data_IF_162310549224
#
_entry.id   IF_162310549224
#
_cell.length_a   1.000
_cell.length_b   1.000
_cell.length_c   1.000
_cell.angle_alpha   90.00
_cell.angle_beta   90.00
_cell.angle_gamma   90.00
#
_symmetry.space_group_name_H-M   'P 1'
#
loop_
_entity.id
_entity.type
_entity.pdbx_description
1 polymer ?
#
# COMPACT_ATOMS: atom_id res chain seq x y z
N UNK A 1 62.11 -0.70 -31.37
CA UNK A 1 60.58 -0.32 -32.29
C UNK A 1 59.63 -1.58 -31.72
N UNK A 2 60.53 -2.47 -30.81
CA UNK A 2 59.26 -3.76 -30.15
C UNK A 2 58.00 -3.33 -29.15
N UNK A 3 58.98 -2.49 -28.36
CA UNK A 3 58.25 -2.06 -27.00
C UNK A 3 56.70 -1.17 -27.78
N UNK A 4 57.11 -0.48 -28.22
CA UNK A 4 55.81 0.36 -28.28
C UNK A 4 54.42 -0.33 -29.07
N UNK A 5 54.94 -1.29 -29.77
CA UNK A 5 53.74 -2.32 -30.99
C UNK A 5 53.15 -3.01 -29.58
N UNK A 6 54.12 -3.80 -28.23
CA UNK A 6 53.54 -4.47 -27.31
C UNK A 6 52.19 -3.86 -26.23
N UNK A 7 52.64 -2.59 -26.45
CA UNK A 7 51.97 -1.12 -25.52
C UNK A 7 50.83 -0.81 -26.14
N UNK A 8 51.09 -0.72 -27.63
CA UNK A 8 49.15 -0.64 -27.98
C UNK A 8 48.49 -1.80 -27.74
N UNK A 9 48.86 -3.23 -28.71
CA UNK A 9 48.27 -4.05 -28.26
C UNK A 9 47.60 -4.13 -27.14
N UNK A 10 48.22 -4.16 -25.91
CA UNK A 10 47.68 -3.90 -24.44
C UNK A 10 46.67 -2.83 -24.18
N UNK A 11 46.56 -1.72 -24.64
CA UNK A 11 46.07 -0.48 -24.36
C UNK A 11 44.68 -0.94 -25.17
N UNK A 12 45.17 -2.13 -26.26
CA UNK A 12 44.42 -2.08 -27.31
C UNK A 12 42.77 -3.29 -26.53
N UNK A 13 43.45 -4.01 -26.18
CA UNK A 13 43.20 -5.31 -25.45
C UNK A 13 42.30 -4.89 -24.43
N UNK A 14 42.52 -3.80 -23.75
CA UNK A 14 42.07 -3.00 -21.93
C UNK A 14 40.86 -2.53 -22.74
N UNK A 15 40.74 -1.88 -23.80
CA UNK A 15 39.60 -0.64 -24.25
C UNK A 15 38.16 -1.61 -24.54
N UNK A 16 39.53 -2.82 -24.88
CA UNK A 16 37.85 -4.35 -25.76
C UNK A 16 36.80 -4.37 -24.61
N UNK A 17 38.15 -4.98 -23.74
CA UNK A 17 37.14 -5.62 -22.33
C UNK A 17 36.17 -4.64 -21.57
N UNK A 18 36.85 -3.61 -21.53
CA UNK A 18 35.99 -2.31 -20.87
C UNK A 18 34.66 -2.12 -21.60
N UNK A 19 35.03 -2.28 -23.13
CA UNK A 19 33.61 -2.20 -24.14
C UNK A 19 32.73 -3.37 -23.72
N UNK A 20 33.08 -4.67 -23.79
CA UNK A 20 32.43 -5.67 -23.44
C UNK A 20 32.16 -5.70 -21.91
N UNK A 21 32.59 -5.33 -20.98
CA UNK A 21 31.85 -5.24 -19.49
C UNK A 21 30.82 -4.31 -19.63
N UNK A 22 30.96 -2.67 -20.31
CA UNK A 22 29.86 -1.78 -20.18
C UNK A 22 28.45 -2.31 -21.23
N UNK A 23 28.86 -3.03 -22.39
CA UNK A 23 27.98 -3.26 -23.12
C UNK A 23 27.18 -4.71 -22.49
N UNK A 24 27.86 -5.37 -21.43
CA UNK A 24 27.01 -6.44 -20.50
C UNK A 24 26.18 -5.82 -19.08
N UNK A 25 26.65 -4.82 -18.74
CA UNK A 25 26.36 -4.05 -18.06
C UNK A 25 24.96 -3.63 -18.19
N UNK A 26 25.31 -2.92 -19.40
CA UNK A 26 23.42 -2.46 -20.11
C UNK A 26 22.91 -3.30 -20.62
N UNK A 27 23.12 -4.30 -21.20
CA UNK A 27 22.55 -5.29 -21.32
C UNK A 27 21.39 -6.13 -20.22
N UNK A 28 22.30 -6.14 -18.49
CA UNK A 28 21.57 -6.57 -17.63
C UNK A 28 21.12 -5.65 -16.81
N UNK A 29 21.25 -4.51 -16.77
CA UNK A 29 20.28 -2.91 -16.14
C UNK A 29 18.98 -2.75 -17.65
N UNK A 30 19.19 -2.94 -18.71
CA UNK A 30 17.45 -3.23 -19.72
C UNK A 30 17.28 -4.30 -19.28
N UNK A 31 17.70 -5.75 -18.84
CA UNK A 31 17.03 -6.81 -18.48
C UNK A 31 16.58 -6.68 -17.15
N UNK A 32 17.11 -5.96 -16.22
CA UNK A 32 16.57 -6.12 -15.06
C UNK A 32 15.25 -4.43 -15.16
N UNK A 33 15.81 -3.19 -16.01
CA UNK A 33 14.91 -2.73 -16.19
C UNK A 33 13.20 -3.33 -17.08
N UNK A 34 13.19 -4.62 -17.42
CA UNK A 34 12.65 -4.96 -18.41
C UNK A 34 11.66 -5.99 -17.62
N UNK A 35 11.87 -6.48 -16.78
CA UNK A 35 11.40 -7.58 -15.71
C UNK A 35 10.15 -6.61 -14.96
N UNK A 36 9.10 -6.65 -15.99
CA UNK A 36 8.23 -5.80 -15.37
C UNK A 36 7.99 -6.68 -14.11
N UNK A 37 7.39 -6.02 -12.70
CA UNK A 37 7.57 -6.64 -11.36
C UNK A 37 5.97 -7.62 -12.09
N UNK A 38 5.93 -8.65 -12.64
CA UNK A 38 4.59 -9.61 -12.49
C UNK A 38 4.17 -10.06 -11.55
N UNK A 39 3.20 -9.44 -10.73
CA UNK A 39 2.28 -9.78 -9.76
C UNK A 39 1.93 -11.06 -10.12
N UNK A 40 1.52 -12.35 -8.92
CA UNK A 40 1.03 -13.19 -9.57
C UNK A 40 -0.04 -12.99 -10.39
N UNK A 41 -0.44 -14.18 -11.51
CA UNK A 41 -1.46 -13.91 -11.56
C UNK A 41 -2.33 -14.53 -11.46
N UNK A 42 -3.77 -13.78 -10.71
CA UNK A 42 -4.89 -14.22 -10.10
C UNK A 42 -5.49 -15.31 -10.93
N UNK A 43 -5.22 -16.46 -10.66
CA UNK A 43 -6.11 -17.43 -11.05
C UNK A 43 -7.22 -17.79 -10.03
N UNK A 44 -7.92 -17.67 -10.58
CA UNK A 44 -9.13 -18.05 -9.97
C UNK A 44 -10.23 -16.46 -10.46
N UNK A 45 -11.84 -17.07 -9.55
CA UNK A 45 -12.60 -15.86 -9.49
C UNK A 45 -12.57 -15.37 -8.45
N UNK A 46 -12.33 -13.76 -8.63
CA UNK A 46 -11.86 -13.14 -7.76
C UNK A 46 -13.63 -12.83 -7.03
N UNK A 47 -13.21 -13.30 -5.42
CA UNK A 47 -13.99 -12.56 -4.69
C UNK A 47 -14.02 -11.16 -4.11
N UNK A 48 -14.95 -10.60 -4.03
CA UNK A 48 -14.97 -9.00 -3.93
C UNK A 48 -15.68 -8.65 -2.34
N UNK A 49 -15.24 -7.76 -1.40
CA UNK A 49 -16.06 -8.18 -0.16
C UNK A 49 -17.12 -6.57 -0.52
N UNK A 50 -17.96 -7.45 0.25
CA UNK A 50 -19.60 -6.25 0.02
C UNK A 50 -18.91 -4.91 1.25
N UNK A 51 -20.19 -4.34 0.69
CA UNK A 51 -19.92 -2.86 1.64
C UNK A 51 -18.79 -1.63 0.86
N UNK A 52 -18.24 -2.48 -0.53
CA UNK A 52 -17.05 -1.42 -1.08
C UNK A 52 -18.49 -0.10 -1.73
N UNK A 53 -17.40 0.78 -1.58
CA UNK A 53 -17.74 1.97 -2.74
C UNK A 53 -18.01 1.44 -4.33
N UNK A 54 -18.70 2.23 -5.12
CA UNK A 54 -18.96 2.18 -6.82
C UNK A 54 -17.37 2.00 -7.44
N UNK A 55 -16.14 3.15 -6.52
CA UNK A 55 -14.91 2.81 -6.88
C UNK A 55 -14.30 1.90 -6.64
N UNK A 56 -14.52 0.64 -5.62
CA UNK A 56 -14.48 -0.65 -5.05
C UNK A 56 -13.24 -0.53 -3.95
N UNK A 57 -13.51 0.94 -2.79
CA UNK A 57 -12.85 1.40 -2.30
C UNK A 57 -13.62 0.98 -0.46
N UNK A 58 -12.70 0.40 0.29
CA UNK A 58 -13.15 0.38 1.87
C UNK A 58 -13.86 1.88 2.51
N UNK A 59 -15.07 2.52 2.55
CA UNK A 59 -15.71 2.96 2.99
C UNK A 59 -15.72 3.51 4.42
N UNK A 60 -15.50 4.47 5.27
CA UNK A 60 -15.53 4.50 6.47
C UNK A 60 -15.96 6.46 6.82
N UNK A 61 -17.32 6.40 7.14
CA UNK A 61 -17.99 7.25 7.24
C UNK A 61 -19.39 7.59 6.86
N UNK A 62 -19.99 8.96 6.24
CA UNK A 62 -21.14 9.13 6.06
C UNK A 62 -21.20 9.09 4.24
N UNK A 63 -21.93 8.15 3.75
CA UNK A 63 -21.90 8.50 2.10
C UNK A 63 -22.17 9.56 1.67
N UNK A 64 -23.14 10.48 1.88
CA UNK A 64 -23.08 11.75 2.07
C UNK A 64 -22.26 12.61 1.95
N UNK A 65 -21.19 12.01 3.23
CA UNK A 65 -20.34 13.70 3.63
C UNK A 65 -19.81 14.04 2.03
N UNK A 66 -19.54 15.71 2.35
CA UNK A 66 -19.02 16.26 1.19
C UNK A 66 -17.42 16.18 0.57
N UNK A 67 -16.99 15.46 1.52
CA UNK A 67 -15.28 15.39 0.82
C UNK A 67 -14.99 13.81 0.91
N UNK A 68 -14.64 13.68 -0.11
CA UNK A 68 -13.86 12.01 -0.01
C UNK A 68 -12.28 12.16 0.00
N UNK A 69 -12.12 11.78 0.80
CA UNK A 69 -10.42 11.33 0.94
C UNK A 69 -9.99 10.17 0.84
N UNK A 70 -9.52 9.64 -0.23
CA UNK A 70 -8.96 8.52 -0.89
C UNK A 70 -7.49 8.00 -0.31
N UNK A 71 -7.14 6.92 0.11
CA UNK A 71 -5.92 6.85 0.47
C UNK A 71 -5.19 5.36 0.81
N UNK A 72 -4.31 5.04 -0.93
CA UNK A 72 -3.81 3.92 -0.95
C UNK A 72 -2.86 4.09 0.02
N UNK A 73 -2.71 2.49 0.93
CA UNK A 73 -1.73 2.28 1.99
C UNK A 73 -1.71 0.49 2.37
N UNK A 74 -0.16 0.71 2.76
CA UNK A 74 0.38 -0.36 2.83
C UNK A 74 0.60 -0.71 4.47
N UNK A 75 0.58 -1.74 4.97
CA UNK A 75 0.38 -2.07 6.51
C UNK A 75 1.90 -2.27 7.04
N UNK A 76 2.75 -2.29 5.89
CA UNK A 76 3.79 -2.66 6.42
C UNK A 76 5.08 -1.38 6.36
N UNK A 77 4.51 -0.49 5.24
CA UNK A 77 5.09 0.72 4.94
C UNK A 77 4.98 1.50 6.11
N UNK A 78 6.19 2.13 6.23
CA UNK A 78 6.57 3.00 7.60
C UNK A 78 6.38 4.27 7.33
N UNK A 79 6.37 5.04 5.92
CA UNK A 79 5.76 6.06 5.97
C UNK A 79 3.67 6.31 5.90
N UNK A 80 3.29 5.14 6.00
CA UNK A 80 1.51 4.76 6.34
C UNK A 80 1.84 5.01 7.59
N UNK A 81 2.72 4.68 8.01
CA UNK A 81 2.14 4.44 10.23
C UNK A 81 3.01 6.01 10.02
N UNK A 82 3.32 6.98 9.60
CA UNK A 82 4.19 7.92 10.06
C UNK A 82 2.93 9.13 9.17
N UNK A 83 2.26 8.65 8.16
CA UNK A 83 0.89 9.23 7.81
C UNK A 83 -0.24 8.97 9.30
N UNK A 84 -0.59 7.56 9.63
CA UNK A 84 -1.59 7.46 10.35
C UNK A 84 -1.14 8.41 11.79
N UNK A 85 -0.42 8.14 12.36
CA UNK A 85 0.12 8.68 13.57
C UNK A 85 0.14 10.35 13.39
N UNK A 86 0.28 11.23 11.99
CA UNK A 86 -0.17 12.45 12.17
C UNK A 86 -1.58 12.92 11.99
N UNK A 87 -2.67 11.81 11.22
CA UNK A 87 -3.85 11.89 10.95
C UNK A 87 -5.12 11.20 11.25
N UNK A 88 -4.96 10.30 12.03
CA UNK A 88 -5.77 9.50 12.12
C UNK A 88 -6.76 9.86 13.10
N UNK A 89 -6.24 10.95 13.98
CA UNK A 89 -7.45 11.48 15.06
C UNK A 89 -8.02 12.96 14.79
N UNK A 90 -7.62 13.42 13.61
CA UNK A 90 -8.51 14.24 13.20
C UNK A 90 -9.54 13.68 11.73
N UNK A 91 -9.08 12.75 11.20
CA UNK A 91 -9.35 12.07 10.08
C UNK A 91 -10.52 11.48 10.86
N UNK A 92 -10.53 10.94 11.93
CA UNK A 92 -11.95 10.30 13.36
C UNK A 92 -12.75 11.54 13.40
N UNK A 93 -12.14 12.76 13.83
CA UNK A 93 -12.96 13.83 13.56
C UNK A 93 -13.76 13.94 12.60
N UNK A 94 -12.87 14.42 11.25
CA UNK A 94 -14.08 14.83 10.21
C UNK A 94 -14.84 14.04 9.45
N UNK A 95 -14.60 12.61 10.33
CA UNK A 95 -15.68 11.13 10.01
C UNK A 95 -16.86 11.44 11.08
N UNK A 96 -16.50 11.82 12.35
CA UNK A 96 -17.58 11.77 12.94
C UNK A 96 -18.71 13.12 13.14
N UNK A 97 -17.84 13.93 12.49
CA UNK A 97 -18.88 14.95 12.27
C UNK A 97 -19.35 15.49 10.54
N UNK A 98 -19.51 14.48 9.93
CA UNK A 98 -19.80 14.51 8.58
C UNK A 98 -19.55 15.43 7.23
N UNK A 99 -18.00 15.80 7.97
CA UNK A 99 -17.34 16.70 7.40
C UNK A 99 -16.84 15.47 6.14
N UNK A 100 -16.20 14.84 6.10
CA UNK A 100 -15.11 13.65 5.45
C UNK A 100 -15.81 12.70 5.33
N UNK A 101 -15.88 11.68 3.79
CA UNK A 101 -15.47 10.09 3.94
C UNK A 101 -14.44 9.35 4.35
N UNK A 102 -13.97 8.79 3.93
CA UNK A 102 -12.36 8.16 4.22
C UNK A 102 -12.66 7.00 3.23
N UNK A 103 -11.58 6.82 1.87
CA UNK A 103 -12.19 5.80 1.03
C UNK A 103 -10.62 5.08 1.12
N UNK A 104 -10.35 3.79 1.87
CA UNK A 104 -9.33 2.93 2.41
C UNK A 104 -9.08 1.86 1.16
N UNK A 105 -7.71 2.09 0.46
CA UNK A 105 -7.25 1.02 -0.75
C UNK A 105 -6.35 0.18 -0.01
N UNK A 106 -5.88 -0.56 0.22
CA UNK A 106 -5.06 -1.58 1.18
C UNK A 106 -4.78 -2.15 -0.20
N UNK A 107 -3.24 -1.48 -0.66
CA UNK A 107 -2.30 -2.56 -1.49
C UNK A 107 -1.07 -3.40 -0.72
N UNK A 108 -0.91 -4.28 -1.44
CA UNK A 108 0.33 -5.11 -1.52
C UNK A 108 1.44 -5.10 -1.95
N UNK A 109 2.12 -3.48 -1.50
CA UNK A 109 3.62 -3.08 -2.26
C UNK A 109 4.65 -3.71 -1.48
N UNK A 110 4.25 -4.34 -0.20
CA UNK A 110 5.97 -4.53 0.43
C UNK A 110 5.59 -5.85 0.63
N UNK A 111 5.27 -6.74 0.02
CA UNK A 111 4.84 -7.98 0.43
C UNK A 111 6.31 -8.78 0.44
N UNK A 112 7.20 -8.16 -0.61
CA UNK A 112 9.04 -8.74 -1.08
C UNK A 112 10.17 -8.33 0.35
N UNK A 113 9.40 -7.73 1.34
CA UNK A 113 9.79 -6.74 2.26
C UNK A 113 9.61 -7.38 3.68
N UNK A 114 8.78 -8.35 3.54
CA UNK A 114 8.33 -9.50 4.75
C UNK A 114 8.63 -10.85 5.03
N UNK A 115 10.09 -10.87 4.65
CA UNK A 115 10.87 -11.45 4.33
C UNK A 115 10.43 -13.32 4.05
N UNK A 116 8.93 -12.81 2.95
CA UNK A 116 8.40 -13.93 2.32
C UNK A 116 7.23 -14.27 3.15
N UNK A 117 6.76 -13.63 4.18
CA UNK A 117 5.30 -14.02 4.74
C UNK A 117 4.57 -13.39 4.25
N UNK A 118 4.66 -12.28 3.40
CA UNK A 118 3.29 -11.72 2.40
C UNK A 118 2.75 -10.62 3.27
N UNK A 119 2.89 -10.49 4.09
CA UNK A 119 1.94 -9.85 5.81
C UNK A 119 1.30 -8.72 4.93
N UNK A 120 2.03 -7.60 3.64
CA UNK A 120 0.73 -6.57 3.35
C UNK A 120 -0.45 -7.30 2.90
N UNK A 121 -0.05 -8.36 2.00
CA UNK A 121 -1.23 -9.27 1.70
C UNK A 121 -2.00 -10.04 2.77
N UNK A 122 -1.46 -10.49 4.03
CA UNK A 122 -2.38 -10.79 4.81
C UNK A 122 -3.10 -10.10 5.49
N UNK A 123 -2.93 -8.79 6.50
CA UNK A 123 -3.16 -7.39 6.75
C UNK A 123 -4.08 -7.21 5.89
N UNK A 124 -3.88 -6.89 4.61
CA UNK A 124 -4.79 -6.18 3.46
C UNK A 124 -6.36 -6.78 3.19
N UNK A 125 -5.99 -8.15 3.42
CA UNK A 125 -6.99 -9.73 3.62
C UNK A 125 -8.05 -9.44 4.80
N UNK A 126 -7.15 -9.33 6.56
CA UNK A 126 -8.11 -9.36 6.89
C UNK A 126 -8.86 -8.13 7.31
N UNK A 127 -8.26 -6.85 6.91
CA UNK A 127 -9.28 -5.77 6.86
C UNK A 127 -10.70 -6.09 5.65
N UNK A 128 -10.46 -6.14 4.55
CA UNK A 128 -10.93 -7.11 3.53
C UNK A 128 -12.14 -7.90 4.11
N UNK A 129 -11.89 -8.73 5.31
CA UNK A 129 -12.86 -9.85 5.72
C UNK A 129 -13.64 -8.72 6.81
N UNK A 130 -13.23 -8.10 7.62
CA UNK A 130 -13.74 -7.03 8.77
C UNK A 130 -14.88 -6.20 7.53
N UNK A 131 -14.35 -5.11 6.61
CA UNK A 131 -15.12 -4.51 5.52
C UNK A 131 -16.34 -5.00 5.06
N UNK A 132 -15.92 -6.61 4.95
CA UNK A 132 -17.53 -8.08 4.27
C UNK A 132 -18.44 -7.64 5.59
N UNK A 133 -17.91 -8.27 6.39
CA UNK A 133 -18.83 -8.84 7.72
C UNK A 133 -19.18 -8.04 8.87
N UNK A 134 -17.96 -7.29 9.29
CA UNK A 134 -18.04 -6.14 10.36
C UNK A 134 -17.72 -4.58 10.21
N UNK A 135 -18.40 -3.78 8.82
CA UNK A 135 -17.81 -2.63 8.83
C UNK A 135 -17.72 -1.44 9.90
N UNK A 136 -18.27 -1.83 10.56
CA UNK A 136 -18.49 -0.43 11.87
C UNK A 136 -16.94 -0.68 12.51
N UNK A 137 -16.06 -1.25 12.26
CA UNK A 137 -15.16 -2.09 12.93
C UNK A 137 -13.89 -1.77 12.09
N UNK A 138 -14.07 -1.41 10.65
CA UNK A 138 -12.93 -0.95 10.04
C UNK A 138 -12.59 -0.27 10.26
N UNK A 139 -12.41 1.16 10.72
CA UNK A 139 -11.73 2.17 11.34
C UNK A 139 -11.22 1.88 12.25
N UNK A 140 -11.23 1.06 13.50
CA UNK A 140 -10.63 0.86 14.72
C UNK A 140 -9.74 -0.58 14.35
N UNK A 141 -9.90 -1.16 13.68
CA UNK A 141 -9.04 -2.41 13.51
C UNK A 141 -7.85 -1.46 12.48
N UNK A 142 -8.42 -0.79 11.50
CA UNK A 142 -7.04 -0.11 10.30
C UNK A 142 -6.15 0.60 11.43
N UNK A 143 -6.84 1.03 12.74
CA UNK A 143 -5.76 2.51 13.40
C UNK A 143 -4.98 1.50 14.50
N UNK A 144 -5.77 0.13 14.58
CA UNK A 144 -5.00 -0.61 15.66
C UNK A 144 -3.99 -1.53 14.85
N UNK A 145 -4.03 -2.10 13.62
CA UNK A 145 -2.81 -2.24 12.95
C UNK A 145 -1.64 -1.81 12.67
N UNK A 146 -1.71 0.06 12.90
CA UNK A 146 -0.90 1.25 12.18
C UNK A 146 -0.14 0.89 13.90
N UNK A 147 -0.76 0.68 14.93
CA UNK A 147 -0.70 1.45 16.63
C UNK A 147 0.18 -0.33 16.59
N UNK A 148 0.08 -1.32 15.93
CA UNK A 148 1.00 -2.20 15.87
C UNK A 148 2.16 -2.59 14.41
N UNK A 149 2.34 -1.58 14.10
CA UNK A 149 2.85 -2.12 13.13
C UNK A 149 4.21 -2.79 12.96
N UNK A 150 4.64 -3.70 12.26
CA UNK A 150 5.88 -4.04 12.19
C UNK A 150 6.88 -3.37 11.95
N UNK A 151 8.01 -3.73 12.34
CA UNK A 151 9.35 -2.93 10.84
C UNK A 151 9.43 -3.71 9.47
N UNK A 152 9.36 -2.74 8.78
CA UNK A 152 9.86 -3.27 7.10
C UNK A 152 11.07 -4.18 7.36
N UNK A 153 11.14 -5.12 6.85
CA UNK A 153 11.66 -5.83 6.46
C UNK A 153 12.10 -7.11 7.32
N UNK A 154 11.08 -6.99 8.71
CA UNK A 154 10.15 -8.25 9.27
C UNK A 154 9.64 -9.22 8.30
N UNK A 155 9.29 -10.06 9.40
CA UNK A 155 8.30 -10.95 9.38
C UNK A 155 6.98 -10.81 8.74
N UNK A 156 7.10 -9.21 9.77
CA UNK A 156 5.67 -9.12 10.01
C UNK A 156 4.59 -9.66 11.34
N UNK A 157 3.72 -9.09 11.53
CA UNK A 157 2.91 -9.62 12.17
C UNK A 157 2.60 -11.04 11.91
N UNK A 158 2.12 -12.19 12.90
CA UNK A 158 1.64 -13.48 12.55
C UNK A 158 0.16 -13.71 12.52
N UNK A 159 -0.56 -14.33 11.85
CA UNK A 159 -1.63 -14.48 11.56
C UNK A 159 -2.53 -14.02 13.11
N UNK A 160 -1.89 -14.77 14.26
CA UNK A 160 -2.57 -14.76 15.02
C UNK A 160 -2.34 -13.71 16.00
N UNK A 161 -1.46 -12.93 15.45
CA UNK A 161 -1.53 -11.70 16.47
C UNK A 161 -2.15 -10.55 15.51
N UNK A 162 -2.23 -10.72 13.99
CA UNK A 162 -3.29 -9.70 13.15
C UNK A 162 -4.71 -9.92 14.07
N UNK A 163 -5.45 -11.37 14.43
CA UNK A 163 -6.32 -11.63 15.02
C UNK A 163 -6.19 -11.15 16.62
N UNK A 164 -5.61 -11.08 17.50
CA UNK A 164 -5.08 -10.00 18.71
C UNK A 164 -5.26 -8.98 18.76
N UNK A 165 -4.99 -8.68 17.42
CA UNK A 165 -5.49 -6.67 17.44
C UNK A 165 -6.54 -6.53 16.77
N UNK A 166 -7.77 -7.67 15.81
CA UNK A 166 -8.75 -7.24 15.74
C UNK A 166 -9.67 -7.62 16.85
N UNK A 167 -9.34 -8.91 17.78
CA UNK A 167 -10.21 -8.41 18.71
C UNK A 167 -9.98 -7.53 19.51
N UNK A 168 -8.84 -6.74 19.91
CA UNK A 168 -8.66 -6.01 21.17
C UNK A 168 -9.06 -4.47 20.68
N UNK A 169 -9.59 -4.15 19.04
CA UNK A 169 -10.23 -3.44 18.20
C UNK A 169 -11.22 -3.51 18.12
N UNK A 170 -12.04 -4.50 18.85
CA UNK A 170 -13.96 -5.06 19.20
C UNK A 170 -14.32 -5.83 17.91
N UNK A 171 -13.30 -6.57 16.83
CA UNK A 171 -13.95 -6.97 15.66
C UNK A 171 -14.60 -8.52 16.23
N UNK A 172 -15.76 -8.73 16.06
CA UNK A 172 -16.16 -10.28 16.55
C UNK A 172 -15.78 -11.09 15.95
N UNK A 173 -15.64 -12.17 17.03
CA UNK A 173 -14.52 -13.45 16.97
C UNK A 173 -15.25 -14.17 16.11
N UNK A 174 -16.56 -14.32 15.32
CA UNK A 174 -16.72 -15.35 14.33
C UNK A 174 -16.47 -14.61 12.91
N UNK A 175 -15.83 -12.91 12.99
CA UNK A 175 -15.31 -12.43 11.73
C UNK A 175 -13.61 -12.62 11.29
N UNK A 176 -12.84 -12.59 13.02
CA UNK A 176 -11.64 -12.93 13.17
C UNK A 176 -11.05 -14.19 12.64
N UNK A 177 -12.01 -15.34 13.24
CA UNK A 177 -11.80 -16.58 12.61
C UNK A 177 -11.64 -16.95 10.94
N UNK A 178 -12.49 -16.23 10.27
CA UNK A 178 -12.42 -16.26 8.93
C UNK A 178 -10.44 -15.58 8.03
N UNK A 179 -9.93 -14.92 8.86
CA UNK A 179 -9.31 -13.83 8.17
C UNK A 179 -8.05 -15.06 7.72
N UNK A 180 -8.06 -16.44 8.18
CA UNK A 180 -7.07 -17.49 7.52
C UNK A 180 -7.58 -18.57 6.36
N UNK A 181 -8.94 -17.62 6.34
CA UNK A 181 -9.25 -18.77 4.85
C UNK A 181 -9.10 -17.84 3.71
N UNK A 182 -8.62 -16.66 3.38
CA UNK A 182 -7.64 -16.34 2.65
C UNK A 182 -8.53 -15.86 1.64
N UNK A 183 -10.06 -15.51 1.42
CA UNK A 183 -10.76 -15.37 0.79
C UNK A 183 -10.73 -14.27 0.06
N UNK A 184 -10.40 -13.02 0.17
CA UNK A 184 -9.41 -11.82 -0.11
C UNK A 184 -8.35 -11.81 -0.60
N UNK A 185 -7.66 -12.44 -0.66
CA UNK A 185 -6.04 -12.57 -1.47
C UNK A 185 -6.07 -12.05 -2.80
N UNK A 186 -6.96 -12.90 -3.63
CA UNK A 186 -7.27 -12.56 -5.10
C UNK A 186 -7.81 -11.37 -5.31
N UNK A 187 -8.14 -10.47 -4.55
CA UNK A 187 -8.91 -8.97 -4.24
C UNK A 187 -7.53 -8.28 -4.26
N UNK A 188 -7.05 -8.48 -3.20
CA UNK A 188 -5.91 -7.68 -3.15
C UNK A 188 -4.91 -7.64 -3.52
N UNK A 189 -4.67 -8.62 -4.41
CA UNK A 189 -3.40 -8.32 -5.57
C UNK A 189 -3.77 -7.88 -6.90
N UNK A 190 -5.27 -7.44 -6.96
CA UNK A 190 -5.95 -7.07 -8.20
C UNK A 190 -6.20 -5.71 -7.89
N UNK A 191 -6.49 -4.86 -6.53
CA UNK A 191 -6.67 -4.00 -6.50
C UNK A 191 -4.96 -2.98 -6.22
N UNK A 192 -4.24 -4.27 -5.78
CA UNK A 192 -2.80 -3.64 -5.68
C UNK A 192 -2.31 -3.49 -6.92
N UNK A 193 -2.47 -4.43 -8.57
CA UNK A 193 -2.48 -4.08 -10.13
C UNK A 193 -2.95 -3.03 -10.43
N UNK A 194 -4.37 -3.02 -9.98
CA UNK A 194 -4.97 -1.65 -10.38
C UNK A 194 -4.49 -0.27 -9.48
N UNK A 195 -3.69 -0.44 -8.57
CA UNK A 195 -3.42 1.10 -8.31
C UNK A 195 -2.34 1.76 -8.83
N UNK A 196 -1.16 0.27 -9.13
CA UNK A 196 -0.07 0.96 -9.97
C UNK A 196 -0.82 1.58 -11.25
N UNK A 197 -1.66 0.39 -12.38
CA UNK A 197 -1.88 0.88 -13.49
C UNK A 197 -2.55 2.02 -13.52
N UNK A 198 -2.83 3.01 -12.50
CA UNK A 198 -3.74 4.30 -11.85
C UNK A 198 -2.74 5.31 -11.84
N UNK A 199 -1.72 4.52 -11.70
CA UNK A 199 -0.26 5.46 -11.83
C UNK A 199 0.36 5.85 -10.08
N UNK A 200 -0.37 5.07 -9.28
CA UNK A 200 0.32 5.24 -7.58
C UNK A 200 1.32 4.29 -8.06
N UNK A 201 2.57 5.23 -7.17
CA UNK A 201 4.10 5.04 -7.39
C UNK A 201 4.46 4.63 -6.53
N UNK A 202 3.88 4.72 -4.88
CA UNK A 202 3.92 4.37 -3.71
C UNK A 202 3.01 4.89 -2.67
N UNK A 203 3.38 4.31 -1.36
CA UNK A 203 2.23 4.75 -0.10
C UNK A 203 3.05 5.33 0.78
N UNK A 204 1.99 6.51 1.78
CA UNK A 204 0.89 6.75 1.39
C UNK A 204 0.53 7.45 0.06
N UNK A 205 -0.29 7.20 -0.48
CA UNK A 205 -0.55 8.24 -1.90
C UNK A 205 -2.27 8.40 -1.11
N UNK A 206 -2.59 9.99 -0.95
CA UNK A 206 -3.71 10.52 -0.67
C UNK A 206 -4.23 11.80 -1.41
N UNK A 207 -5.50 11.27 -1.87
CA UNK A 207 -6.25 11.86 -2.67
C UNK A 207 -7.64 12.75 -2.17
N UNK A 208 -7.87 13.98 -2.26
CA UNK A 208 -9.09 14.61 -1.81
C UNK A 208 -10.12 15.24 -3.19
N UNK A 209 -11.43 14.51 -3.51
CA UNK A 209 -12.24 14.54 -4.61
C UNK A 209 -11.40 13.82 -5.62
N UNK A 210 -10.89 12.83 -5.49
CA UNK A 210 -9.88 12.37 -6.66
C UNK A 210 -8.50 13.67 -7.16
N UNK A 211 -8.53 14.17 -6.36
CA UNK A 211 -7.09 15.42 -6.34
C UNK A 211 -5.89 14.59 -5.69
N UNK A 212 -4.98 14.39 -6.09
CA UNK A 212 -3.81 14.30 -5.29
C UNK A 212 -3.60 15.18 -4.57
N UNK A 213 -3.16 14.97 -2.85
CA UNK A 213 -2.86 15.76 -1.81
C UNK A 213 -1.24 16.16 -2.41
N UNK A 214 -1.26 17.16 -2.40
CA UNK A 214 0.64 17.74 -2.65
C UNK A 214 1.01 18.13 -1.15
N UNK A 215 0.33 18.56 -0.25
CA UNK A 215 0.32 18.80 0.87
C UNK A 215 1.56 17.89 1.55
N UNK A 216 2.22 18.58 2.89
CA UNK A 216 2.88 17.51 3.35
C UNK A 216 2.19 16.75 4.47
N UNK A 217 1.40 15.10 4.24
CA UNK A 217 0.74 14.62 4.79
C UNK A 217 1.52 13.88 6.47
N UNK A 218 3.10 14.04 6.04
CA UNK A 218 3.37 13.31 7.95
C UNK A 218 3.66 14.30 8.90
N UNK A 219 2.58 15.61 8.96
CA UNK A 219 2.74 16.41 10.31
C UNK A 219 0.85 16.98 10.16
N UNK A 220 0.87 17.16 11.56
CA UNK A 220 -0.88 17.64 11.62
C UNK A 220 -0.97 18.84 10.85
N UNK A 221 -2.53 18.92 10.33
CA UNK A 221 -2.71 19.89 10.22
C UNK A 221 -3.05 20.17 8.14
N UNK A 222 -1.94 20.09 7.87
CA UNK A 222 -1.99 20.45 6.30
C UNK A 222 -3.05 19.66 5.66
N UNK A 223 -3.00 18.32 6.07
CA UNK A 223 -4.39 17.23 5.32
C UNK A 223 -5.72 18.00 5.89
N UNK A 224 -5.68 18.18 7.64
CA UNK A 224 -7.13 18.24 7.72
C UNK A 224 -7.61 20.09 6.98
N UNK A 225 -6.76 20.53 7.07
CA UNK A 225 -7.23 22.15 6.21
C UNK A 225 -7.50 22.00 4.99
N UNK A 226 -6.59 21.17 4.04
CA UNK A 226 -7.13 20.84 2.54
C UNK A 226 -8.70 20.26 2.57
N UNK A 227 -8.69 18.68 3.54
CA UNK A 227 -10.77 18.79 3.66
C UNK A 227 -11.21 19.45 4.17
N UNK A 228 -11.08 20.68 4.93
CA UNK A 228 -11.99 21.54 5.70
C UNK A 228 -12.14 22.49 4.75
N UNK A 229 -11.19 23.07 3.74
CA UNK A 229 -11.34 24.01 2.59
C UNK A 229 -12.12 23.22 1.71
N UNK A 230 -11.92 22.44 1.10
CA UNK A 230 -12.53 21.47 0.54
C UNK A 230 -14.34 21.46 0.68
N UNK A 231 -14.03 21.22 1.65
CA UNK A 231 -15.87 21.13 2.60
C UNK A 231 -16.53 22.62 2.33
N UNK A 232 -15.87 23.31 2.90
CA UNK A 232 -16.28 25.07 2.52
C UNK A 232 -16.67 25.39 1.25
N UNK A 233 -16.00 25.16 0.07
CA UNK A 233 -16.33 25.16 -1.00
C UNK A 233 -17.96 24.33 -1.86
N UNK A 234 -18.51 23.58 -0.81
CA UNK A 234 -19.76 22.79 -1.59
C UNK A 234 -20.67 23.84 -0.74
#
# INVERSE_FOLDING_TARGET
MKRSRRRRILISFGALLIVGLVAAIVVAVVHAAGQERSLPEVAGKVVVPQHLTDSGAISVGAAEAPVTVEVYYDYMCPACGAFESANSGELSRLVADGTARIELRPIAFLDEQSSGTEYSTRAANAIAVVADAAPDHVWDFHTALYENQPAEGSEGLSDEQIAAVATDAGVPADVVDQFTDDVFRPWVASVTQQAFDSGVKGTPTVKIDGTLFEGNAFIVGPLTTAIESAAADR
#
